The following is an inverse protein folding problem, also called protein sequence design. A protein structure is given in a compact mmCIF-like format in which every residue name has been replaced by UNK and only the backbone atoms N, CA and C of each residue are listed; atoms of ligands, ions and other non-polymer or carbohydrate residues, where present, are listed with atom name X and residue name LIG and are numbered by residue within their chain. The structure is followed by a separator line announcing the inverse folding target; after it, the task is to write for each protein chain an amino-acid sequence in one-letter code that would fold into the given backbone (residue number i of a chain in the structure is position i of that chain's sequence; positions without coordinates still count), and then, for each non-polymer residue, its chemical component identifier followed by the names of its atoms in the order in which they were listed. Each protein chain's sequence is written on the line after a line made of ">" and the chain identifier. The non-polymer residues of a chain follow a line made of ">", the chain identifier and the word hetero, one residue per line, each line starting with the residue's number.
data_IF_860438089082
#
_entry.id   IF_860438089082
#
_cell.length_a   1.000
_cell.length_b   1.000
_cell.length_c   1.000
_cell.angle_alpha   90.00
_cell.angle_beta   90.00
_cell.angle_gamma   90.00
#
_symmetry.space_group_name_H-M   'P 1'
#
loop_
_entity.id
_entity.type
_entity.pdbx_description
1 polymer ?
#
# COMPACT_ATOMS: atom_id res chain seq x y z
N UNK A 1 -10.68 -10.34 -27.13
CA UNK A 1 -11.25 -9.28 -26.26
C UNK A 1 -11.50 -8.40 -27.97
N UNK A 2 -12.89 -8.27 -28.09
CA UNK A 2 -13.44 -7.25 -29.76
C UNK A 2 -12.20 -6.37 -29.48
N UNK A 3 -11.32 -6.47 -31.26
CA UNK A 3 -9.98 -5.67 -31.24
C UNK A 3 -10.00 -4.09 -31.38
N UNK A 4 -11.58 -3.82 -31.50
CA UNK A 4 -12.22 -1.99 -31.52
C UNK A 4 -12.05 -1.73 -30.27
N UNK A 5 -11.80 -2.61 -28.99
CA UNK A 5 -12.36 -1.88 -27.75
C UNK A 5 -10.68 -0.46 -27.43
N UNK A 6 -9.50 -1.27 -27.74
CA UNK A 6 -8.19 0.00 -27.39
C UNK A 6 -7.94 -0.36 -28.72
N UNK A 7 -7.78 0.79 -28.77
CA UNK A 7 -6.67 1.78 -30.05
C UNK A 7 -5.57 0.87 -29.43
N UNK A 8 -4.19 -0.12 -30.31
CA UNK A 8 -3.20 -0.12 -29.77
C UNK A 8 -1.98 0.82 -29.18
N UNK A 9 -2.36 2.34 -29.94
CA UNK A 9 -1.87 2.94 -29.77
C UNK A 9 -2.11 4.19 -28.53
N UNK A 10 -2.84 4.07 -28.07
CA UNK A 10 -4.25 5.03 -26.88
C UNK A 10 -3.42 4.15 -25.24
N UNK A 11 -2.64 4.97 -24.66
CA UNK A 11 -1.71 4.62 -23.71
C UNK A 11 -3.26 5.48 -22.58
N UNK A 12 -3.99 4.40 -21.39
CA UNK A 12 -4.89 4.70 -20.73
C UNK A 12 -4.44 6.24 -20.10
N UNK A 13 -5.76 7.10 -19.87
CA UNK A 13 -5.13 8.37 -19.53
C UNK A 13 -4.83 8.25 -18.31
N UNK A 14 -4.35 9.30 -17.28
CA UNK A 14 -4.14 9.65 -16.31
C UNK A 14 -5.08 9.65 -15.02
N UNK A 15 -5.15 8.66 -14.01
CA UNK A 15 -6.12 8.05 -13.34
C UNK A 15 -7.11 7.32 -14.11
N UNK A 16 -6.90 6.55 -14.95
CA UNK A 16 -7.97 5.49 -15.78
C UNK A 16 -8.37 4.46 -14.61
N UNK A 17 -9.60 4.63 -14.52
CA UNK A 17 -10.29 3.86 -13.61
C UNK A 17 -11.04 2.68 -14.46
N UNK A 18 -10.89 0.97 -14.02
CA UNK A 18 -11.70 -0.03 -14.45
C UNK A 18 -12.81 -0.31 -13.25
N UNK A 19 -13.94 0.02 -13.11
CA UNK A 19 -14.60 -0.74 -12.23
C UNK A 19 -15.63 -2.00 -12.63
N UNK A 20 -15.75 -2.77 -11.96
CA UNK A 20 -16.50 -4.06 -12.02
C UNK A 20 -17.38 -4.19 -10.97
N UNK A 21 -18.64 -4.08 -11.06
CA UNK A 21 -20.14 -4.35 -10.65
C UNK A 21 -20.58 -5.23 -10.44
N UNK A 22 -20.54 -6.14 -9.96
CA UNK A 22 -21.28 -7.98 -9.79
C UNK A 22 -22.55 -7.66 -8.78
N UNK A 23 -23.80 -7.89 -9.86
CA UNK A 23 -25.30 -7.66 -8.92
C UNK A 23 -25.86 -8.72 -8.86
N UNK A 24 -26.62 -9.30 -7.76
CA UNK A 24 -27.44 -10.59 -7.55
C UNK A 24 -28.49 -9.77 -8.09
N UNK A 25 -29.47 -10.55 -8.88
CA UNK A 25 -30.59 -9.98 -9.55
C UNK A 25 -31.62 -11.32 -8.47
N UNK A 26 -32.36 -10.65 -7.93
CA UNK A 26 -34.14 -10.86 -7.33
C UNK A 26 -34.81 -10.86 -7.32
N UNK A 27 -36.02 -11.72 -7.63
CA UNK A 27 -37.16 -11.81 -7.03
C UNK A 27 -37.77 -11.74 -8.45
N UNK A 28 -37.66 -12.65 -9.66
CA UNK A 28 -38.54 -13.07 -10.79
C UNK A 28 -38.13 -12.23 -12.12
N UNK A 29 -37.71 -10.61 -11.98
CA UNK A 29 -37.88 -9.31 -12.35
C UNK A 29 -36.85 -9.68 -13.42
N UNK A 30 -35.50 -10.93 -13.79
CA UNK A 30 -34.84 -10.72 -14.45
C UNK A 30 -35.34 -11.59 -15.60
N UNK A 31 -35.29 -11.49 -16.68
CA UNK A 31 -35.41 -12.74 -17.68
C UNK A 31 -34.86 -13.53 -17.47
N UNK A 32 -35.17 -14.57 -17.18
CA UNK A 32 -34.42 -15.92 -16.82
C UNK A 32 -33.82 -16.59 -17.99
N UNK A 33 -33.73 -16.49 -19.37
CA UNK A 33 -32.91 -16.66 -20.50
C UNK A 33 -32.08 -15.82 -20.85
N UNK A 34 -32.16 -14.64 -20.14
CA UNK A 34 -31.00 -13.06 -20.34
C UNK A 34 -29.68 -13.60 -19.26
N UNK A 35 -30.61 -13.63 -18.04
CA UNK A 35 -29.60 -14.16 -16.51
C UNK A 35 -29.87 -15.32 -16.18
N UNK A 36 -29.41 -16.53 -16.77
CA UNK A 36 -29.23 -17.80 -16.70
C UNK A 36 -28.45 -18.14 -14.89
N UNK A 37 -27.58 -17.23 -14.65
CA UNK A 37 -26.51 -17.24 -13.00
C UNK A 37 -27.36 -16.81 -12.27
N UNK A 38 -28.77 -15.94 -12.17
CA UNK A 38 -28.90 -15.28 -11.45
C UNK A 38 -27.98 -13.75 -10.72
N UNK A 39 -26.88 -13.44 -11.68
CA UNK A 39 -25.81 -12.96 -11.40
C UNK A 39 -25.88 -11.80 -12.66
N UNK A 40 -25.78 -10.10 -12.70
CA UNK A 40 -25.59 -9.80 -13.61
C UNK A 40 -24.23 -8.86 -13.26
N UNK A 41 -23.04 -8.80 -14.50
CA UNK A 41 -22.45 -7.81 -14.16
C UNK A 41 -22.62 -6.46 -14.54
N UNK A 42 -21.80 -5.72 -14.42
CA UNK A 42 -21.67 -3.93 -15.19
C UNK A 42 -20.10 -3.79 -15.50
N UNK A 43 -19.71 -3.43 -16.30
CA UNK A 43 -18.35 -2.75 -16.48
C UNK A 43 -18.08 -1.51 -16.54
N UNK A 44 -17.69 -0.68 -16.53
CA UNK A 44 -17.24 0.93 -16.73
C UNK A 44 -15.97 1.05 -16.19
N UNK A 45 -15.65 2.14 -17.25
CA UNK A 45 -14.41 2.80 -18.29
C UNK A 45 -14.32 4.23 -17.98
N UNK A 46 -13.55 4.52 -16.88
CA UNK A 46 -13.42 6.06 -16.77
C UNK A 46 -14.87 6.75 -16.68
N UNK A 47 -15.82 5.76 -16.02
CA UNK A 47 -17.13 6.76 -15.64
C UNK A 47 -18.35 6.12 -16.73
N UNK A 48 -17.27 5.44 -17.71
CA UNK A 48 -18.35 5.13 -19.31
C UNK A 48 -18.69 3.83 -18.91
N UNK A 49 -19.93 3.14 -19.44
CA UNK A 49 -20.27 1.90 -19.00
C UNK A 49 -20.25 1.46 -20.29
N UNK A 50 -19.53 0.08 -20.09
CA UNK A 50 -19.25 -0.34 -21.67
C UNK A 50 -19.22 -1.97 -21.88
N UNK A 51 -20.38 -2.75 -20.89
CA UNK A 51 -20.83 -3.80 -20.60
C UNK A 51 -21.66 -4.04 -22.07
N UNK A 52 -22.41 -3.46 -22.70
CA UNK A 52 -23.03 -3.58 -24.39
C UNK A 52 -22.02 -3.86 -25.28
N UNK A 53 -20.64 -3.24 -25.23
CA UNK A 53 -19.72 -3.65 -25.94
C UNK A 53 -19.03 -4.67 -26.06
N UNK A 54 -19.33 -5.65 -24.85
CA UNK A 54 -18.81 -7.04 -25.02
C UNK A 54 -19.90 -7.91 -25.48
N UNK A 55 -18.74 -8.55 -26.24
CA UNK A 55 -19.48 -9.78 -27.44
C UNK A 55 -20.29 -11.16 -26.55
N UNK A 56 -21.79 -11.20 -26.65
CA UNK A 56 -22.65 -12.37 -25.86
C UNK A 56 -22.77 -10.98 -25.08
N UNK A 57 -22.59 -10.05 -24.98
CA UNK A 57 -23.91 -9.16 -24.20
C UNK A 57 -25.26 -8.72 -25.00
N UNK A 58 -26.33 -8.07 -24.29
CA UNK A 58 -27.32 -7.64 -24.99
C UNK A 58 -26.82 -6.09 -25.22
N UNK A 59 -27.36 -5.73 -26.84
CA UNK A 59 -26.84 -3.95 -27.14
C UNK A 59 -27.48 -2.95 -26.20
N UNK A 60 -28.83 -3.39 -25.70
CA UNK A 60 -29.64 -1.99 -25.16
C UNK A 60 -29.78 -2.07 -23.64
N UNK A 61 -28.73 -3.18 -23.42
CA UNK A 61 -28.55 -3.06 -21.89
C UNK A 61 -27.55 -2.80 -20.68
N UNK A 62 -27.52 -2.60 -19.66
CA UNK A 62 -26.06 -1.76 -18.88
C UNK A 62 -25.55 -3.17 -18.45
N UNK A 63 -26.42 -4.24 -17.95
CA UNK A 63 -26.06 -5.33 -17.47
C UNK A 63 -26.36 -6.39 -18.30
N UNK A 64 -25.02 -7.76 -17.58
CA UNK A 64 -24.78 -8.85 -18.96
C UNK A 64 -24.29 -10.21 -17.63
N UNK A 65 -24.72 -11.17 -18.09
CA UNK A 65 -25.01 -12.72 -17.46
C UNK A 65 -23.36 -12.97 -17.01
N UNK A 66 -23.12 -13.24 -15.75
CA UNK A 66 -21.97 -13.58 -15.45
C UNK A 66 -20.98 -14.41 -15.84
N UNK A 67 -21.89 -15.54 -16.92
CA UNK A 67 -20.73 -16.31 -17.54
C UNK A 67 -20.67 -16.20 -18.38
N UNK A 68 -20.63 -14.93 -19.05
CA UNK A 68 -19.84 -14.34 -20.56
C UNK A 68 -18.37 -13.69 -19.67
N UNK A 69 -18.47 -12.65 -18.67
CA UNK A 69 -17.45 -12.12 -18.27
C UNK A 69 -16.44 -13.66 -18.03
N UNK A 70 -16.88 -14.63 -17.36
CA UNK A 70 -16.38 -15.77 -16.81
C UNK A 70 -15.88 -16.38 -17.84
N UNK A 71 -16.07 -16.70 -18.90
CA UNK A 71 -15.70 -17.40 -20.38
C UNK A 71 -14.58 -16.23 -21.14
N UNK A 72 -14.13 -15.16 -20.63
CA UNK A 72 -13.53 -14.07 -21.06
C UNK A 72 -12.10 -14.35 -20.31
N UNK A 73 -12.94 -14.18 -19.19
CA UNK A 73 -11.44 -14.71 -17.80
C UNK A 73 -10.55 -15.53 -17.66
N UNK A 74 -11.38 -16.19 -17.93
CA UNK A 74 -10.94 -18.24 -17.30
C UNK A 74 -9.60 -18.23 -17.78
N UNK A 75 -9.42 -18.49 -19.80
CA UNK A 75 -8.62 -18.61 -20.48
C UNK A 75 -7.14 -17.76 -19.99
N UNK A 76 -7.81 -16.28 -19.50
CA UNK A 76 -6.16 -15.72 -19.11
C UNK A 76 -5.94 -15.95 -17.77
N UNK A 77 -6.95 -15.86 -16.37
CA UNK A 77 -6.51 -16.34 -15.44
C UNK A 77 -6.14 -17.64 -15.20
N UNK A 78 -5.31 -18.32 -15.89
CA UNK A 78 -4.45 -19.41 -15.65
C UNK A 78 -3.36 -19.82 -14.51
N UNK A 79 -3.42 -20.23 -13.31
CA UNK A 79 -2.22 -20.19 -12.94
C UNK A 79 -1.16 -21.31 -13.22
N UNK A 80 -0.95 -21.50 -13.85
CA UNK A 80 -0.18 -22.43 -14.65
C UNK A 80 0.61 -21.86 -16.15
N UNK A 81 0.79 -20.58 -16.55
CA UNK A 81 1.03 -19.59 -17.53
C UNK A 81 2.27 -20.12 -17.52
N UNK A 82 3.29 -20.61 -17.97
CA UNK A 82 4.26 -20.67 -18.08
C UNK A 82 5.24 -18.97 -18.53
N UNK A 83 4.96 -18.13 -18.84
CA UNK A 83 5.10 -16.95 -18.94
C UNK A 83 5.56 -15.90 -17.47
N UNK A 84 4.26 -16.29 -16.75
CA UNK A 84 4.35 -15.80 -15.67
C UNK A 84 5.73 -16.39 -14.36
N UNK A 85 6.18 -17.53 -14.86
CA UNK A 85 6.69 -18.41 -13.91
C UNK A 85 8.48 -18.26 -14.12
N UNK A 86 9.17 -17.22 -15.28
CA UNK A 86 10.38 -17.06 -15.59
C UNK A 86 10.95 -15.25 -14.76
N UNK A 87 9.58 -14.72 -13.93
CA UNK A 87 9.83 -13.54 -14.08
C UNK A 87 10.07 -13.58 -12.30
N UNK A 88 9.81 -14.56 -12.00
CA UNK A 88 10.28 -14.94 -10.38
C UNK A 88 12.00 -15.23 -10.24
N UNK A 89 12.22 -16.37 -11.11
CA UNK A 89 13.65 -16.29 -10.81
C UNK A 89 14.96 -15.46 -11.43
N UNK A 90 14.09 -14.09 -12.67
CA UNK A 90 15.07 -13.33 -12.46
C UNK A 90 15.38 -12.77 -11.20
N UNK A 91 14.30 -11.93 -10.65
CA UNK A 91 14.65 -11.16 -9.65
C UNK A 91 15.36 -11.67 -8.63
N UNK A 92 15.59 -13.12 -8.46
CA UNK A 92 16.40 -13.44 -6.96
C UNK A 92 17.61 -13.34 -7.59
N UNK A 93 18.63 -13.11 -9.30
CA UNK A 93 19.72 -12.61 -9.77
C UNK A 93 20.73 -11.53 -9.03
N UNK A 94 19.19 -10.65 -8.69
CA UNK A 94 20.12 -8.95 -8.67
C UNK A 94 19.46 -8.30 -7.04
N UNK A 95 19.44 -9.06 -5.74
CA UNK A 95 20.01 -8.53 -4.73
C UNK A 95 21.18 -9.52 -3.99
N UNK A 96 22.38 -9.17 -3.50
CA UNK A 96 23.67 -9.96 -3.10
C UNK A 96 23.23 -9.99 -1.43
N UNK A 97 22.09 -11.06 -1.49
CA UNK A 97 21.38 -11.11 -0.35
C UNK A 97 21.93 -13.05 0.05
N UNK A 98 22.44 -13.68 -1.08
CA UNK A 98 22.58 -14.72 -1.37
C UNK A 98 23.61 -15.09 -0.74
N UNK A 99 24.61 -14.51 -0.43
CA UNK A 99 26.04 -14.68 0.03
C UNK A 99 25.72 -15.02 1.37
N UNK A 100 25.26 -13.88 2.53
CA UNK A 100 25.18 -14.15 3.64
C UNK A 100 24.24 -14.87 4.03
N UNK A 101 23.22 -15.21 3.30
CA UNK A 101 22.76 -16.90 4.17
C UNK A 101 23.52 -17.86 4.02
N UNK A 102 24.48 -18.27 3.58
CA UNK A 102 24.93 -19.62 3.64
C UNK A 102 26.12 -19.28 4.40
N UNK A 103 26.97 -17.99 4.68
CA UNK A 103 27.66 -17.96 5.70
C UNK A 103 27.64 -17.76 6.68
N UNK A 104 25.79 -17.28 7.14
CA UNK A 104 25.44 -17.34 8.64
C UNK A 104 25.21 -18.88 9.08
N UNK A 105 25.12 -20.11 7.70
CA UNK A 105 24.63 -21.39 8.07
C UNK A 105 25.96 -22.19 8.03
N UNK A 106 26.95 -21.56 7.90
CA UNK A 106 28.41 -21.90 8.09
C UNK A 106 28.59 -21.80 9.63
N UNK A 107 28.61 -20.66 9.61
CA UNK A 107 29.02 -19.78 10.99
C UNK A 107 27.82 -20.29 12.26
N UNK A 108 26.85 -20.86 12.00
CA UNK A 108 25.82 -21.33 12.97
C UNK A 108 26.13 -23.06 13.48
N UNK A 109 26.46 -23.51 12.64
CA UNK A 109 27.24 -24.83 13.08
C UNK A 109 28.23 -25.25 13.51
N UNK A 110 29.19 -24.29 13.50
CA UNK A 110 30.66 -24.24 14.07
C UNK A 110 30.19 -23.73 15.37
N UNK A 111 31.11 -24.41 16.58
CA UNK A 111 30.62 -24.29 17.71
C UNK A 111 31.26 -22.32 18.06
N UNK A 112 32.56 -22.31 17.42
CA UNK A 112 33.20 -20.84 17.30
C UNK A 112 31.86 -19.65 16.94
N UNK A 113 31.02 -20.01 15.78
CA UNK A 113 30.16 -19.32 15.36
C UNK A 113 28.96 -18.83 16.33
N UNK A 114 28.64 -19.30 17.11
CA UNK A 114 27.98 -19.45 18.05
C UNK A 114 28.16 -18.50 19.66
N UNK A 115 29.48 -18.69 20.06
CA UNK A 115 30.32 -17.67 20.28
C UNK A 115 30.33 -16.13 20.00
N UNK A 116 30.61 -16.07 18.58
CA UNK A 116 30.79 -15.03 17.95
C UNK A 116 29.35 -14.33 17.87
N UNK A 117 28.17 -14.62 17.69
CA UNK A 117 27.22 -14.46 17.78
C UNK A 117 26.52 -13.55 19.47
N UNK A 118 26.92 -14.57 20.05
CA UNK A 118 26.50 -14.06 21.59
C UNK A 118 27.71 -13.15 21.86
N UNK A 119 28.85 -12.63 21.47
CA UNK A 119 29.75 -11.98 21.63
C UNK A 119 29.47 -10.16 21.32
N UNK A 120 28.67 -10.13 20.12
CA UNK A 120 28.76 -9.43 18.92
C UNK A 120 26.88 -8.59 19.75
N UNK A 121 26.21 -9.46 20.16
CA UNK A 121 24.91 -9.28 21.11
C UNK A 121 25.23 -8.68 22.59
N UNK A 122 26.16 -8.45 22.78
CA UNK A 122 26.57 -8.51 23.83
C UNK A 122 27.16 -7.09 24.13
N UNK A 123 28.17 -6.67 22.89
CA UNK A 123 28.56 -5.61 22.51
C UNK A 123 27.41 -4.27 22.21
N UNK A 124 26.40 -5.23 21.03
CA UNK A 124 25.66 -4.12 20.52
C UNK A 124 24.69 -3.46 21.74
N UNK A 125 24.27 -4.16 22.80
CA UNK A 125 23.66 -4.19 24.27
C UNK A 125 24.60 -3.30 24.80
N UNK A 126 26.03 -3.61 24.90
CA UNK A 126 26.40 -2.22 25.84
C UNK A 126 26.81 -0.95 24.99
N UNK A 127 27.14 -0.79 24.21
CA UNK A 127 27.17 0.81 23.20
C UNK A 127 25.98 1.12 22.63
N UNK A 128 24.68 0.43 22.82
CA UNK A 128 23.31 0.96 22.88
C UNK A 128 22.55 1.47 24.47
N UNK A 129 23.43 0.67 25.27
CA UNK A 129 23.26 1.33 26.76
C UNK A 129 24.03 2.49 27.16
N UNK A 130 25.31 2.60 27.07
CA UNK A 130 25.98 3.60 27.14
C UNK A 130 25.77 4.93 26.69
N UNK A 131 24.98 4.58 24.84
CA UNK A 131 24.77 5.60 24.30
C UNK A 131 23.70 6.42 24.29
N UNK A 132 22.34 5.54 25.03
CA UNK A 132 21.08 5.95 25.61
C UNK A 132 21.50 6.79 26.87
N UNK A 133 22.02 6.25 27.73
CA UNK A 133 22.54 7.00 29.47
C UNK A 133 22.79 7.94 28.98
N UNK A 134 23.94 8.53 28.06
CA UNK A 134 24.73 9.76 27.65
C UNK A 134 23.75 10.43 27.21
N UNK A 135 23.49 10.14 26.20
CA UNK A 135 22.11 10.89 25.15
C UNK A 135 20.67 12.02 26.82
N UNK A 136 20.02 10.95 27.49
CA UNK A 136 19.55 11.21 28.48
C UNK A 136 20.31 12.59 29.38
N UNK A 137 21.60 12.25 30.01
CA UNK A 137 22.67 12.19 31.11
C UNK A 137 22.69 14.10 30.57
N UNK A 138 23.12 14.13 29.13
CA UNK A 138 23.48 14.91 28.13
C UNK A 138 22.19 16.32 28.39
N UNK A 139 21.41 15.49 28.06
CA UNK A 139 19.90 16.04 27.37
C UNK A 139 19.17 16.76 28.47
N UNK A 140 19.79 16.05 29.81
CA UNK A 140 19.12 16.60 31.08
C UNK A 140 20.00 17.64 31.55
N UNK A 141 21.45 17.85 31.26
CA UNK A 141 22.24 18.47 31.92
C UNK A 141 21.96 19.98 30.97
N UNK A 142 21.71 19.68 29.72
CA UNK A 142 21.65 20.86 28.92
C UNK A 142 20.15 21.93 29.68
N UNK A 143 18.98 21.03 29.74
CA UNK A 143 17.80 21.55 30.76
C UNK A 143 18.05 22.30 32.16
N UNK A 144 19.28 21.46 32.65
CA UNK A 144 19.24 22.59 33.47
C UNK A 144 20.41 23.51 33.91
N UNK A 145 21.47 23.56 32.65
CA UNK A 145 21.66 24.97 32.42
C UNK A 145 20.82 26.11 31.92
N UNK A 146 19.62 25.59 30.70
CA UNK A 146 18.40 26.62 30.83
C UNK A 146 17.74 27.42 31.61
N UNK A 147 17.68 25.99 32.79
CA UNK A 147 16.91 26.63 33.84
C UNK A 147 17.14 27.54 34.79
N UNK A 148 18.46 27.75 35.14
CA UNK A 148 19.67 28.52 35.92
C UNK A 148 19.90 29.88 35.06
N UNK A 149 19.57 29.44 33.51
CA UNK A 149 20.02 30.99 32.80
C UNK A 149 18.34 31.92 32.98
N UNK A 150 17.21 31.03 33.04
CA UNK A 150 16.03 31.80 33.14
C UNK A 150 16.21 32.50 34.55
N UNK A 151 16.33 32.09 35.51
CA UNK A 151 16.58 32.28 36.69
C UNK A 151 17.50 33.64 37.17
N UNK A 152 18.20 34.13 36.41
CA UNK A 152 18.86 35.21 36.06
C UNK A 152 17.83 36.20 35.18
N UNK A 153 17.21 35.83 34.61
CA UNK A 153 16.22 36.90 33.63
C UNK A 153 14.96 37.33 34.28
N UNK A 154 14.52 36.27 35.30
CA UNK A 154 12.78 36.30 36.01
C UNK A 154 13.18 37.73 37.00
N UNK A 155 14.51 37.88 37.44
CA UNK A 155 14.39 39.04 38.67
C UNK A 155 14.48 39.94 37.68
N UNK A 156 14.97 40.18 36.62
CA UNK A 156 14.60 41.75 35.65
C UNK A 156 13.86 42.06 34.60
N UNK A 157 13.04 41.38 34.59
CA UNK A 157 11.63 41.68 33.63
C UNK A 157 10.55 40.74 34.61
N UNK A 158 10.07 42.24 35.43
CA UNK A 158 8.45 42.15 35.94
C UNK A 158 7.91 42.74 35.07
N UNK A 159 7.38 41.92 33.92
CA UNK A 159 6.29 42.62 33.06
C UNK A 159 5.45 41.27 32.23
N UNK A 160 4.22 41.09 32.53
CA UNK A 160 3.61 40.14 32.05
C UNK A 160 3.54 39.14 30.78
N UNK A 161 3.81 38.34 30.46
CA UNK A 161 2.41 37.40 28.99
C UNK A 161 3.08 36.31 29.10
N UNK A 162 1.76 35.31 29.32
CA UNK A 162 1.80 33.97 29.51
C UNK A 162 1.23 34.15 28.13
N UNK A 163 1.95 32.91 27.27
CA UNK A 163 1.37 32.78 25.52
C UNK A 163 1.51 31.30 25.85
N UNK A 164 0.33 30.45 25.83
CA UNK A 164 -0.28 29.53 25.84
C UNK A 164 -0.30 29.19 24.42
N UNK A 165 0.35 28.15 23.96
CA UNK A 165 0.63 27.81 22.18
C UNK A 165 0.44 26.49 22.48
N UNK A 166 -1.29 26.38 22.27
CA UNK A 166 -1.80 24.51 21.26
C UNK A 166 -2.00 24.77 20.26
N UNK A 167 -1.13 23.72 19.82
CA UNK A 167 -0.73 23.25 18.15
C UNK A 167 -2.06 22.45 18.23
N UNK A 168 -3.21 22.99 17.66
CA UNK A 168 -4.70 22.79 17.05
C UNK A 168 -4.57 22.88 15.59
N UNK A 169 -3.68 21.64 14.87
CA UNK A 169 -3.77 21.95 13.27
C UNK A 169 -5.22 21.70 12.72
N UNK A 170 -6.36 22.74 12.48
CA UNK A 170 -7.24 22.60 12.14
C UNK A 170 -7.60 22.50 10.41
N UNK A 171 -7.65 21.45 9.91
CA UNK A 171 -7.55 21.02 8.57
C UNK A 171 -8.59 21.67 7.84
N UNK A 172 -8.76 22.68 7.09
CA UNK A 172 -9.59 23.47 6.31
C UNK A 172 -9.94 22.44 5.14
N UNK A 173 -11.47 22.09 4.72
CA UNK A 173 -11.75 21.18 3.60
C UNK A 173 -12.82 22.83 2.85
N UNK A 174 -12.04 22.74 1.66
CA UNK A 174 -12.88 24.05 0.89
C UNK A 174 -14.51 23.62 0.33
N UNK A 175 -15.21 24.12 0.47
CA UNK A 175 -16.37 24.09 -0.06
C UNK A 175 -16.79 24.02 -1.63
N UNK A 176 -17.01 22.85 -2.42
CA UNK A 176 -17.24 22.68 -3.68
C UNK A 176 -18.40 23.34 -3.80
N UNK A 177 -18.27 24.58 -4.89
CA UNK A 177 -19.40 25.35 -4.98
C UNK A 177 -20.54 24.61 -6.54
N UNK A 178 -21.46 23.90 -6.43
CA UNK A 178 -22.45 23.54 -7.26
C UNK A 178 -22.99 24.68 -8.00
N UNK A 179 -22.55 24.82 -9.74
CA UNK A 179 -23.12 25.71 -10.28
C UNK A 179 -24.07 24.88 -11.22
#
# INVERSE_FOLDING_TARGET
>A
MDPNLWGDDDWPPYASSVILEIHRLIGGMADETLYPSDFGFRLIYNGQVLTALMSGCPADRELCDIHVLMDRVRPMARRDNPECHNSLQQQQQQHPTRSATKMVSLLSQSAGGIILMIAVVLVSALLGGVGTVWYLTTRTRRRRRSAHARNYNYSNNNYDTITFVEDEEVFEIPKIQVV
#
